data_IF_936249977263
#
_entry.id   IF_936249977263
#
_cell.length_a   1.000
_cell.length_b   1.000
_cell.length_c   1.000
_cell.angle_alpha   90.00
_cell.angle_beta   90.00
_cell.angle_gamma   90.00
#
_symmetry.space_group_name_H-M   'P 1'
#
loop_
_entity.id
_entity.type
_entity.pdbx_description
1 polymer ?
#
# COMPACT_ATOMS: atom_id res chain seq x y z
N UNK A 1 6.89 4.56 -29.96
CA UNK A 1 6.23 3.15 -29.06
C UNK A 1 4.90 3.88 -28.50
N UNK A 2 3.66 3.98 -28.65
CA UNK A 2 2.84 3.87 -27.90
C UNK A 2 2.91 2.84 -26.65
N UNK A 3 2.96 3.88 -25.32
CA UNK A 3 3.01 2.46 -24.09
C UNK A 3 1.71 1.97 -24.06
N UNK A 4 1.60 0.13 -24.11
CA UNK A 4 0.88 -0.36 -23.82
C UNK A 4 -0.37 0.00 -22.78
N UNK A 5 -1.63 0.43 -22.61
CA UNK A 5 -2.50 0.34 -21.49
C UNK A 5 -2.35 -0.01 -20.75
N UNK A 6 -1.97 -1.51 -20.65
CA UNK A 6 -1.79 -2.26 -19.29
C UNK A 6 -0.39 -1.43 -18.81
N UNK A 7 0.54 -1.29 -19.19
CA UNK A 7 1.86 -0.61 -18.21
C UNK A 7 1.61 0.97 -18.44
N UNK A 8 0.12 1.73 -18.45
CA UNK A 8 0.06 2.57 -18.26
C UNK A 8 -1.12 2.93 -16.36
N UNK A 9 -1.75 1.86 -16.67
CA UNK A 9 -2.11 1.28 -15.31
C UNK A 9 -1.34 0.61 -14.51
N UNK A 10 -0.24 0.07 -14.72
CA UNK A 10 0.66 -0.46 -13.44
C UNK A 10 1.44 0.80 -13.23
N UNK A 11 1.48 1.60 -14.14
CA UNK A 11 2.60 2.82 -13.64
C UNK A 11 1.45 3.74 -12.33
N UNK A 12 0.08 4.01 -13.22
CA UNK A 12 -0.44 4.70 -12.28
C UNK A 12 -0.90 4.23 -10.90
N UNK A 13 -0.81 2.15 -10.65
CA UNK A 13 -1.16 2.01 -9.82
C UNK A 13 0.36 2.05 -8.41
N UNK A 14 1.35 1.70 -9.53
CA UNK A 14 2.44 2.21 -8.30
C UNK A 14 2.57 3.92 -7.83
N UNK A 15 2.22 4.65 -8.61
CA UNK A 15 1.83 5.75 -8.22
C UNK A 15 0.96 5.85 -7.27
N UNK A 16 -0.05 5.31 -7.27
CA UNK A 16 -1.02 5.62 -6.20
C UNK A 16 -2.03 6.74 -6.54
N UNK A 17 -2.02 6.92 -8.41
CA UNK A 17 -3.10 7.56 -8.46
C UNK A 17 -3.92 6.53 -9.72
N UNK A 18 -4.19 5.41 -9.42
CA UNK A 18 -5.23 4.59 -10.11
C UNK A 18 -6.44 4.75 -9.61
N UNK A 19 -7.84 4.82 -10.36
CA UNK A 19 -8.84 4.55 -10.11
C UNK A 19 -9.66 3.43 -10.04
N UNK A 20 -10.42 3.56 -9.02
CA UNK A 20 -10.95 2.27 -9.31
C UNK A 20 -11.37 1.45 -9.92
N UNK A 21 -12.33 2.22 -11.09
CA UNK A 21 -12.37 2.13 -12.63
C UNK A 21 -11.09 0.95 -13.24
N UNK A 22 -10.20 2.10 -13.32
CA UNK A 22 -8.94 1.66 -14.00
C UNK A 22 -8.46 0.18 -13.23
N UNK A 23 -8.46 0.34 -11.92
CA UNK A 23 -8.28 -0.83 -11.24
C UNK A 23 -8.59 -1.89 -11.82
N UNK A 24 -10.39 -1.66 -12.11
CA UNK A 24 -11.54 -2.98 -12.32
C UNK A 24 -10.74 -3.07 -13.90
N UNK A 25 -10.74 -2.18 -14.93
CA UNK A 25 -10.13 -2.61 -16.25
C UNK A 25 -9.02 -3.76 -16.59
N UNK A 26 -7.89 -3.05 -15.23
CA UNK A 26 -6.66 -3.93 -15.24
C UNK A 26 -6.73 -5.26 -14.94
N UNK A 27 -8.03 -5.99 -14.06
CA UNK A 27 -8.41 -7.06 -13.37
C UNK A 27 -8.83 -7.51 -14.45
N UNK A 28 -9.77 -7.08 -15.18
CA UNK A 28 -10.59 -8.14 -16.15
C UNK A 28 -9.81 -8.01 -17.11
N UNK A 29 -8.67 -7.58 -17.55
CA UNK A 29 -7.75 -7.91 -18.75
C UNK A 29 -6.70 -9.16 -18.41
N UNK A 30 -6.83 -9.43 -16.86
CA UNK A 30 -6.77 -10.65 -16.72
C UNK A 30 -7.14 -11.84 -16.64
N UNK A 31 -7.75 -12.67 -17.51
CA UNK A 31 -8.91 -13.88 -17.99
C UNK A 31 -8.33 -15.00 -17.51
N UNK A 32 -6.62 -15.20 -16.81
CA UNK A 32 -6.64 -16.55 -16.44
C UNK A 32 -6.82 -16.61 -15.12
N UNK A 33 -7.38 -17.38 -14.53
CA UNK A 33 -7.59 -17.95 -13.06
C UNK A 33 -6.09 -17.88 -12.33
N UNK A 34 -5.57 -18.76 -12.79
CA UNK A 34 -3.82 -18.46 -12.40
C UNK A 34 -3.38 -17.38 -12.58
N UNK A 35 -3.44 -16.30 -12.99
CA UNK A 35 -2.94 -15.17 -13.19
C UNK A 35 -3.63 -13.85 -12.12
N UNK A 36 -4.75 -14.02 -12.31
CA UNK A 36 -5.76 -13.33 -11.00
C UNK A 36 -5.40 -13.94 -9.90
N UNK A 37 -5.19 -14.95 -9.29
CA UNK A 37 -4.62 -15.06 -7.89
C UNK A 37 -3.28 -14.77 -7.48
N UNK A 38 -2.21 -14.79 -8.66
CA UNK A 38 -1.04 -14.41 -8.71
C UNK A 38 -1.40 -12.45 -8.10
N UNK A 39 -1.93 -11.92 -9.24
CA UNK A 39 -2.05 -10.49 -8.67
C UNK A 39 -2.67 -10.24 -7.80
N UNK A 40 -4.24 -11.24 -7.45
CA UNK A 40 -4.39 -10.72 -6.39
C UNK A 40 -3.70 -10.92 -4.88
N UNK A 41 -2.51 -11.85 -4.61
CA UNK A 41 -1.59 -11.98 -3.82
C UNK A 41 -1.11 -10.42 -4.00
N UNK A 42 -0.62 -10.32 -4.89
CA UNK A 42 0.61 -9.39 -4.94
C UNK A 42 -0.26 -7.90 -4.33
N UNK A 43 -1.54 -8.34 -5.21
CA UNK A 43 -2.45 -6.61 -4.50
C UNK A 43 -2.69 -6.42 -2.92
N UNK A 44 -3.17 -7.34 -2.33
CA UNK A 44 -2.81 -7.92 -1.12
C UNK A 44 -1.83 -7.38 0.28
N UNK A 45 -0.89 -8.09 -0.68
CA UNK A 45 0.42 -7.58 0.04
C UNK A 45 0.62 -6.40 0.12
N UNK A 46 0.76 -5.33 -1.14
CA UNK A 46 1.24 -3.81 -1.40
C UNK A 46 -0.23 -3.30 -0.26
N UNK A 47 -1.15 -3.58 -0.28
CA UNK A 47 -2.31 -3.19 0.51
C UNK A 47 -1.80 -3.31 2.10
N UNK A 48 -1.46 -4.43 2.08
CA UNK A 48 -1.48 -4.39 3.74
C UNK A 48 -0.23 -3.36 3.88
N UNK A 49 0.78 -3.37 3.31
CA UNK A 49 2.05 -2.73 3.51
C UNK A 49 1.72 -1.22 3.64
N UNK A 50 0.79 -1.01 2.50
CA UNK A 50 0.11 0.66 2.27
C UNK A 50 -0.45 0.94 3.83
N UNK A 51 -0.87 0.12 4.29
CA UNK A 51 -2.45 0.46 5.69
C UNK A 51 -0.67 0.49 6.67
N UNK A 52 -0.01 -0.02 6.77
CA UNK A 52 1.04 -0.57 7.83
C UNK A 52 1.92 1.54 7.83
N UNK A 53 2.08 1.76 6.75
CA UNK A 53 2.77 2.61 6.35
C UNK A 53 1.89 3.95 6.68
N UNK A 54 0.74 3.82 6.88
CA UNK A 54 -0.36 4.89 6.78
C UNK A 54 -0.76 4.60 8.10
N UNK A 55 -0.78 3.79 8.72
CA UNK A 55 -0.88 3.92 10.60
C UNK A 55 0.30 5.59 11.17
N UNK A 56 -0.77 6.49 11.52
CA UNK A 56 -0.25 7.83 12.00
C UNK A 56 0.79 6.86 13.32
N UNK A 57 2.57 7.09 12.91
CA UNK A 57 3.20 6.53 14.05
C UNK A 57 2.37 7.11 15.35
N UNK A 58 2.15 5.74 16.19
CA UNK A 58 1.48 5.90 17.60
C UNK A 58 3.11 6.36 18.17
N UNK A 59 3.94 6.82 18.14
CA UNK A 59 5.16 7.08 19.12
C UNK A 59 4.79 8.71 19.54
N UNK A 60 3.96 8.93 20.63
CA UNK A 60 3.11 9.60 21.65
C UNK A 60 3.10 8.76 22.72
N UNK A 61 4.30 8.36 23.44
CA UNK A 61 4.80 8.30 25.04
C UNK A 61 5.99 7.26 25.30
N UNK A 62 6.83 8.06 25.69
CA UNK A 62 7.99 8.37 26.86
C UNK A 62 8.42 9.18 27.27
N UNK A 63 7.29 10.14 27.77
CA UNK A 63 7.99 10.58 28.92
C UNK A 63 8.38 10.09 30.03
N UNK A 64 9.47 9.62 30.54
CA UNK A 64 9.68 9.66 31.32
C UNK A 64 11.00 10.47 31.86
N UNK A 65 11.02 11.27 32.16
CA UNK A 65 11.51 12.41 32.73
C UNK A 65 12.50 11.60 33.92
N UNK A 66 14.01 11.34 33.95
CA UNK A 66 14.10 10.66 35.69
C UNK A 66 13.94 11.40 36.77
N UNK A 67 13.04 11.03 37.76
CA UNK A 67 12.34 11.88 39.06
C UNK A 67 13.81 12.30 39.98
N UNK A 68 13.39 13.60 40.18
CA UNK A 68 14.41 14.24 40.67
C UNK A 68 14.15 13.40 42.21
N UNK A 69 15.75 12.61 42.80
CA UNK A 69 15.47 12.43 43.82
C UNK A 69 15.94 12.93 45.06
N UNK A 70 15.48 13.54 45.30
CA UNK A 70 15.41 14.72 46.72
C UNK A 70 14.83 13.74 47.57
N UNK A 71 15.64 13.04 48.24
CA UNK A 71 15.68 12.32 49.97
C UNK A 71 16.48 13.03 50.70
N UNK A 72 16.26 13.86 51.66
CA UNK A 72 16.82 14.34 53.44
C UNK A 72 17.87 12.85 53.69
#
# INVERSE_FOLDING_TARGET
MSLSRAETLINKLISNKLTGEELSELLEGINSETDQQKYSDALEIYFDYLLQQNQPNGNSRNGHAPGKNDST
#
